data_IF_471171953945
#
_entry.id   IF_471171953945
#
_cell.length_a   1.000
_cell.length_b   1.000
_cell.length_c   1.000
_cell.angle_alpha   90.00
_cell.angle_beta   90.00
_cell.angle_gamma   90.00
#
_symmetry.space_group_name_H-M   'P 1'
#
loop_
_entity.id
_entity.type
_entity.pdbx_description
1 polymer ?
#
# COMPACT_ATOMS: atom_id res chain seq x y z
N UNK A 1 21.58 -20.09 1.96
CA UNK A 1 20.17 -20.88 1.05
C UNK A 1 21.77 -21.90 0.46
N UNK A 2 21.62 -22.85 0.09
CA UNK A 2 22.65 -23.60 -0.93
C UNK A 2 21.66 -24.56 -2.12
N UNK A 3 22.48 -24.81 -3.50
CA UNK A 3 21.40 -25.58 -4.37
C UNK A 3 20.65 -26.80 -3.83
N UNK A 4 19.58 -26.85 -4.35
CA UNK A 4 19.18 -28.35 -4.13
C UNK A 4 20.03 -29.10 -4.46
N UNK A 5 20.47 -30.46 -3.66
CA UNK A 5 20.57 -31.71 -4.32
C UNK A 5 20.13 -32.14 -5.43
N UNK A 6 20.77 -32.50 -6.41
CA UNK A 6 19.98 -32.67 -7.62
C UNK A 6 19.17 -34.13 -7.61
N UNK A 7 20.26 -35.12 -7.07
CA UNK A 7 19.80 -36.34 -6.82
C UNK A 7 18.15 -36.38 -5.56
N UNK A 8 18.46 -35.68 -4.73
CA UNK A 8 17.08 -35.12 -3.64
C UNK A 8 15.68 -35.03 -4.56
N UNK A 9 16.02 -33.76 -5.26
CA UNK A 9 15.08 -32.99 -6.15
C UNK A 9 14.26 -34.07 -7.25
N UNK A 10 15.27 -35.06 -7.80
CA UNK A 10 14.61 -36.10 -8.67
C UNK A 10 13.48 -37.18 -8.05
N UNK A 11 14.41 -37.10 -6.82
CA UNK A 11 13.63 -38.08 -6.27
C UNK A 11 11.93 -37.35 -5.46
N UNK A 12 12.19 -36.31 -5.86
CA UNK A 12 10.97 -35.53 -5.14
C UNK A 12 9.99 -35.38 -6.51
N UNK A 13 10.59 -35.29 -7.75
CA UNK A 13 9.60 -35.58 -8.98
C UNK A 13 9.25 -36.67 -8.96
N UNK A 14 10.25 -37.98 -9.13
CA UNK A 14 9.74 -38.77 -8.94
C UNK A 14 8.83 -39.56 -8.50
N UNK A 15 8.73 -39.21 -7.28
CA UNK A 15 7.87 -39.28 -6.08
C UNK A 15 6.32 -38.84 -6.61
N UNK A 16 5.99 -37.42 -6.63
CA UNK A 16 5.37 -36.80 -7.09
C UNK A 16 4.16 -37.23 -8.86
N UNK A 17 5.37 -37.49 -9.53
CA UNK A 17 4.80 -38.48 -11.00
C UNK A 17 3.84 -39.75 -10.05
N UNK A 18 4.62 -40.80 -9.25
CA UNK A 18 3.87 -41.77 -8.82
C UNK A 18 2.10 -41.28 -7.98
N UNK A 19 1.94 -40.34 -7.63
CA UNK A 19 0.77 -39.90 -7.04
C UNK A 19 0.25 -39.23 -8.49
N UNK A 20 0.28 -39.04 -9.32
CA UNK A 20 -0.02 -38.20 -10.93
C UNK A 20 -0.14 -36.99 -10.18
N UNK A 21 1.21 -36.07 -10.07
CA UNK A 21 1.17 -35.15 -9.66
C UNK A 21 2.08 -33.99 -10.29
N UNK A 22 1.77 -32.92 -11.45
CA UNK A 22 2.93 -32.13 -12.05
C UNK A 22 3.39 -31.71 -10.91
N UNK A 23 5.11 -31.40 -10.95
CA UNK A 23 5.74 -31.34 -10.00
C UNK A 23 6.95 -30.42 -10.88
N UNK A 24 7.34 -29.40 -10.57
CA UNK A 24 8.26 -28.57 -11.71
C UNK A 24 9.90 -28.48 -10.03
N UNK A 25 10.67 -29.30 -10.84
CA UNK A 25 11.75 -29.24 -10.05
C UNK A 25 12.32 -27.81 -9.35
N UNK A 26 13.03 -27.55 -8.31
CA UNK A 26 13.15 -26.27 -7.74
C UNK A 26 14.27 -25.71 -8.81
N UNK A 27 14.34 -24.31 -9.28
CA UNK A 27 15.48 -24.11 -10.21
C UNK A 27 15.89 -23.07 -10.04
N UNK A 28 17.31 -22.39 -10.77
CA UNK A 28 17.99 -21.17 -10.15
C UNK A 28 16.89 -20.46 -9.93
N UNK A 29 15.61 -20.21 -10.84
CA UNK A 29 14.92 -19.25 -10.80
C UNK A 29 14.25 -19.13 -9.84
N UNK A 30 13.93 -19.62 -8.62
CA UNK A 30 13.41 -19.85 -7.40
C UNK A 30 14.21 -19.25 -6.63
N UNK A 31 15.65 -19.03 -6.70
CA UNK A 31 16.74 -18.58 -5.86
C UNK A 31 16.82 -16.98 -6.35
N UNK A 32 16.59 -17.09 -7.65
CA UNK A 32 16.66 -15.58 -8.19
C UNK A 32 16.13 -14.86 -7.41
N UNK A 33 14.28 -15.03 -7.08
CA UNK A 33 13.22 -14.60 -6.40
C UNK A 33 13.43 -13.63 -5.63
N UNK A 34 13.97 -15.19 -4.55
CA UNK A 34 13.90 -15.05 -3.19
C UNK A 34 14.72 -14.10 -2.60
N UNK A 35 16.48 -13.94 -3.63
CA UNK A 35 17.48 -13.25 -3.77
C UNK A 35 17.13 -11.45 -4.10
N UNK A 36 16.29 -11.85 -4.81
CA UNK A 36 15.78 -10.43 -5.42
C UNK A 36 15.10 -9.80 -4.66
N UNK A 37 13.89 -10.41 -4.12
CA UNK A 37 13.50 -9.77 -2.63
C UNK A 37 13.78 -9.54 -2.05
N UNK A 38 14.67 -10.26 -1.44
CA UNK A 38 15.66 -10.02 -0.30
C UNK A 38 16.57 -8.68 -0.18
N UNK A 39 16.91 -8.47 -1.80
CA UNK A 39 17.68 -6.90 -1.67
C UNK A 39 16.84 -6.23 -1.52
N UNK A 40 15.80 -6.05 -2.16
CA UNK A 40 14.55 -5.07 -2.18
C UNK A 40 14.00 -4.47 -0.93
N UNK A 41 13.58 -6.00 0.44
CA UNK A 41 13.33 -5.88 1.34
C UNK A 41 14.49 -5.09 2.17
N UNK A 42 15.50 -5.46 1.52
CA UNK A 42 17.25 -4.54 2.13
C UNK A 42 16.99 -3.09 2.25
N UNK A 43 16.26 -3.01 1.40
CA UNK A 43 16.34 -0.96 0.71
C UNK A 43 15.13 -0.71 1.02
N UNK A 44 13.89 -1.33 1.32
CA UNK A 44 13.22 -0.93 2.29
C UNK A 44 13.26 -0.52 3.75
N UNK A 45 14.32 -1.86 4.37
CA UNK A 45 14.66 -1.44 5.86
C UNK A 45 15.68 -0.07 5.75
N UNK A 46 16.31 0.14 5.12
CA UNK A 46 17.15 1.29 5.02
C UNK A 46 16.31 2.38 4.66
N UNK A 47 15.69 2.56 4.18
CA UNK A 47 14.27 3.17 4.00
C UNK A 47 13.63 3.67 5.82
N UNK A 48 13.10 2.89 5.89
CA UNK A 48 12.68 2.28 7.35
C UNK A 48 13.54 3.00 8.48
N UNK A 49 14.66 2.48 8.69
CA UNK A 49 15.23 3.19 9.46
C UNK A 49 15.69 4.25 9.22
N UNK A 50 15.96 4.93 7.93
CA UNK A 50 15.77 6.39 7.70
C UNK A 50 14.67 7.49 8.24
N UNK A 51 13.54 6.76 8.39
CA UNK A 51 12.40 7.50 8.36
C UNK A 51 12.54 7.59 9.90
N UNK A 52 12.28 6.54 10.91
CA UNK A 52 12.80 6.45 12.28
C UNK A 52 13.33 7.40 12.63
N UNK A 53 15.06 7.48 12.41
CA UNK A 53 15.88 8.46 12.49
C UNK A 53 15.39 9.52 12.07
N UNK A 54 14.56 10.26 11.20
CA UNK A 54 14.32 11.60 11.06
C UNK A 54 13.00 11.58 11.59
N UNK A 55 12.12 11.03 12.48
CA UNK A 55 10.87 11.28 13.29
C UNK A 55 9.92 12.22 13.70
N UNK A 56 11.42 13.09 13.68
CA UNK A 56 11.16 14.27 14.54
C UNK A 56 10.34 15.58 13.13
N UNK A 57 11.08 14.99 11.94
CA UNK A 57 10.51 15.64 10.60
C UNK A 57 9.20 15.63 10.49
N UNK A 58 8.42 17.10 10.48
CA UNK A 58 6.76 17.34 10.27
C UNK A 58 6.40 16.40 8.80
N UNK A 59 6.37 16.52 7.60
CA UNK A 59 6.15 15.69 7.01
C UNK A 59 6.16 13.87 7.12
N UNK A 60 7.33 13.57 7.62
CA UNK A 60 7.52 12.11 7.97
C UNK A 60 6.75 12.02 8.94
N UNK A 61 6.80 12.81 10.33
CA UNK A 61 5.66 12.50 11.44
C UNK A 61 4.33 11.93 10.98
N UNK A 62 4.05 12.97 10.12
CA UNK A 62 2.41 12.85 9.52
C UNK A 62 2.32 11.15 8.95
N UNK A 63 3.12 10.91 8.13
CA UNK A 63 2.89 9.46 7.77
C UNK A 63 3.25 8.24 9.03
N UNK A 64 3.04 8.54 10.62
CA UNK A 64 2.79 7.75 11.21
C UNK A 64 4.46 6.92 11.38
N UNK A 65 5.42 6.87 11.78
CA UNK A 65 6.67 5.85 10.97
C UNK A 65 7.22 4.59 12.04
N UNK A 66 6.17 4.94 13.04
CA UNK A 66 6.25 3.66 13.70
C UNK A 66 4.84 2.61 13.35
N UNK A 67 4.24 3.07 12.83
CA UNK A 67 3.09 2.69 11.65
C UNK A 67 3.88 1.87 10.32
N UNK A 68 4.24 2.65 9.95
CA UNK A 68 4.92 2.45 8.41
C UNK A 68 6.15 1.34 9.24
N UNK A 69 6.55 1.02 9.92
CA UNK A 69 8.02 0.31 10.58
C UNK A 69 6.85 -0.95 10.85
N UNK A 70 5.83 -1.38 11.06
CA UNK A 70 5.14 -2.31 11.72
C UNK A 70 4.75 -3.51 10.55
N UNK A 71 4.21 -2.07 9.64
CA UNK A 71 3.75 -2.56 8.21
C UNK A 71 4.45 -3.41 7.40
N UNK A 72 6.13 -2.59 7.37
CA UNK A 72 7.32 -3.71 6.61
C UNK A 72 7.44 -4.94 7.17
N UNK A 73 7.40 -4.80 9.03
CA UNK A 73 7.88 -6.32 9.58
C UNK A 73 6.83 -7.25 9.40
N UNK A 74 5.77 -6.82 9.23
CA UNK A 74 4.35 -7.54 8.79
C UNK A 74 5.10 -8.42 7.13
N UNK A 75 5.23 -7.21 6.28
CA UNK A 75 5.58 -7.64 5.07
C UNK A 75 6.70 -8.61 5.02
N UNK A 76 7.78 -8.44 6.05
CA UNK A 76 8.83 -9.47 6.08
C UNK A 76 8.01 -10.61 6.70
N UNK A 77 7.06 -11.00 7.59
CA UNK A 77 6.59 -12.47 7.82
C UNK A 77 5.93 -12.61 6.47
N UNK A 78 4.96 -11.93 6.05
CA UNK A 78 4.25 -12.71 4.70
C UNK A 78 5.47 -13.02 3.33
N UNK A 79 6.62 -12.30 3.66
CA UNK A 79 7.80 -13.28 2.38
C UNK A 79 8.24 -14.65 3.17
N UNK A 80 8.42 -14.38 4.14
CA UNK A 80 9.08 -15.75 4.92
C UNK A 80 8.06 -16.95 5.22
N UNK A 81 6.63 -16.68 5.00
CA UNK A 81 5.67 -17.47 4.75
C UNK A 81 5.34 -17.87 3.39
N UNK A 82 5.62 -16.84 2.23
CA UNK A 82 5.64 -17.04 1.26
C UNK A 82 6.61 -18.06 0.63
N UNK A 83 8.02 -17.74 0.97
CA UNK A 83 9.04 -19.02 0.55
C UNK A 83 9.00 -20.31 0.99
N UNK A 84 8.39 -20.63 2.49
CA UNK A 84 7.61 -22.15 2.55
C UNK A 84 6.52 -22.41 1.72
N UNK A 85 5.48 -21.53 2.11
CA UNK A 85 3.91 -22.43 1.81
C UNK A 85 4.29 -22.74 -0.10
N UNK A 86 5.40 -21.72 -1.08
CA UNK A 86 5.06 -21.43 -2.39
C UNK A 86 6.19 -22.65 -3.08
N UNK A 87 7.10 -23.31 -1.68
CA UNK A 87 7.89 -24.03 -2.18
C UNK A 87 9.26 -23.84 -2.49
N UNK A 88 9.75 -22.62 -2.81
CA UNK A 88 10.84 -21.98 -3.25
C UNK A 88 12.11 -22.50 -2.21
N UNK A 89 11.70 -22.78 -0.96
CA UNK A 89 13.03 -23.01 -0.17
C UNK A 89 12.86 -24.97 0.05
N UNK A 90 13.71 -25.59 0.42
CA UNK A 90 13.67 -27.06 0.84
C UNK A 90 12.93 -27.06 2.68
N UNK A 91 12.17 -27.94 2.99
CA UNK A 91 11.64 -27.66 4.45
C UNK A 91 12.42 -28.87 5.20
N UNK A 92 12.37 -30.15 4.52
CA UNK A 92 13.03 -31.02 5.30
C UNK A 92 14.57 -30.85 5.83
N UNK A 93 14.17 -31.22 7.33
CA UNK A 93 15.55 -31.28 8.15
C UNK A 93 15.71 -29.34 8.13
N UNK A 94 15.01 -28.55 7.88
CA UNK A 94 14.54 -27.33 8.52
C UNK A 94 13.28 -27.08 10.02
N UNK A 95 13.62 -25.29 10.13
CA UNK A 95 12.61 -24.82 10.73
C UNK A 95 11.40 -24.81 10.46
N UNK A 96 11.47 -24.78 8.72
CA UNK A 96 10.26 -24.49 7.70
C UNK A 96 9.26 -25.99 7.85
N UNK A 97 9.86 -27.11 7.69
CA UNK A 97 8.90 -28.07 8.36
C UNK A 97 7.60 -28.13 9.27
N UNK A 98 7.89 -26.49 9.63
CA UNK A 98 6.52 -26.34 10.72
C UNK A 98 5.49 -25.83 9.57
N UNK A 99 4.52 -26.30 9.12
CA UNK A 99 3.61 -25.93 8.24
C UNK A 99 2.58 -25.17 8.56
N UNK A 100 1.96 -25.56 9.87
CA UNK A 100 1.47 -24.84 11.45
C UNK A 100 2.12 -23.26 11.13
N UNK A 101 3.08 -23.27 12.42
CA UNK A 101 3.84 -21.79 12.37
C UNK A 101 3.94 -21.60 11.22
N UNK A 102 4.40 -21.80 10.25
CA UNK A 102 5.11 -20.58 9.21
C UNK A 102 3.90 -20.17 8.21
N UNK A 103 2.87 -21.21 8.24
CA UNK A 103 1.80 -21.05 7.08
C UNK A 103 0.73 -20.24 7.89
N UNK A 104 0.73 -20.83 9.14
CA UNK A 104 -0.62 -19.80 9.59
C UNK A 104 -0.22 -18.94 10.45
N UNK A 105 0.59 -18.74 11.19
CA UNK A 105 0.90 -17.73 11.95
C UNK A 105 2.07 -16.64 11.18
N UNK A 106 2.77 -16.93 10.87
CA UNK A 106 3.65 -16.01 9.99
C UNK A 106 3.03 -15.71 8.34
N UNK A 107 3.03 -16.23 7.97
CA UNK A 107 1.97 -15.87 6.45
C UNK A 107 0.79 -15.11 7.06
N UNK A 108 -0.07 -16.08 7.20
CA UNK A 108 -1.66 -15.61 7.62
C UNK A 108 -1.94 -14.39 8.06
N UNK A 109 -1.44 -14.76 9.38
CA UNK A 109 -1.77 -14.10 10.64
C UNK A 109 -0.75 -12.36 11.11
N UNK A 110 0.19 -12.94 11.07
CA UNK A 110 1.44 -11.69 11.23
C UNK A 110 1.80 -11.65 9.91
N UNK A 111 1.68 -11.97 8.48
CA UNK A 111 2.00 -11.50 7.34
C UNK A 111 0.77 -10.52 6.70
N UNK A 112 -0.30 -11.39 6.62
CA UNK A 112 -1.19 -10.93 5.14
C UNK A 112 -2.30 -10.64 6.24
N UNK A 113 -2.59 -10.75 7.49
CA UNK A 113 -3.91 -10.18 8.22
C UNK A 113 -3.59 -9.11 9.03
N UNK A 114 -1.94 -8.63 9.32
CA UNK A 114 -1.30 -8.23 9.84
C UNK A 114 -1.39 -6.64 9.01
N UNK A 115 -1.02 -6.73 7.77
CA UNK A 115 -0.66 -5.77 6.61
C UNK A 115 -2.06 -5.06 6.50
N UNK A 116 -3.21 -6.13 6.31
CA UNK A 116 -4.46 -5.82 6.32
C UNK A 116 -4.84 -4.62 7.60
N UNK A 117 -4.15 -5.34 8.66
CA UNK A 117 -4.20 -4.39 9.54
C UNK A 117 -4.23 -3.26 9.97
N UNK A 118 -2.76 -3.01 9.58
CA UNK A 118 -1.85 -1.58 9.53
C UNK A 118 -2.72 -0.94 8.96
N UNK A 119 -3.01 -1.20 7.14
CA UNK A 119 -4.08 -0.34 6.24
C UNK A 119 -5.14 -0.01 7.02
N UNK A 120 -5.97 -0.54 7.64
CA UNK A 120 -6.79 -0.40 8.23
C UNK A 120 -6.42 0.66 9.00
N UNK A 121 -6.13 0.46 10.02
CA UNK A 121 -5.82 1.00 11.06
C UNK A 121 -5.38 2.68 10.84
N UNK A 122 -4.69 2.69 9.85
CA UNK A 122 -4.48 4.37 8.70
C UNK A 122 -5.66 5.06 8.40
N UNK A 123 -6.47 3.99 7.41
CA UNK A 123 -7.73 4.35 6.97
C UNK A 123 -8.46 5.03 8.05
N UNK A 124 -8.70 3.89 9.26
CA UNK A 124 -9.45 4.43 10.43
C UNK A 124 -8.88 5.67 11.16
N UNK A 125 -7.82 5.54 11.27
CA UNK A 125 -6.95 7.42 12.00
C UNK A 125 -7.51 8.36 10.92
N UNK A 126 -7.31 8.39 9.67
CA UNK A 126 -7.52 9.42 8.67
C UNK A 126 -9.02 9.42 8.85
N UNK A 127 -9.74 8.81 8.63
CA UNK A 127 -11.60 8.93 8.83
C UNK A 127 -11.77 9.78 10.97
N UNK A 128 -11.10 9.17 11.50
CA UNK A 128 -11.36 10.05 13.04
C UNK A 128 -10.98 11.31 12.39
N UNK A 129 -9.84 11.42 12.87
CA UNK A 129 -9.16 12.71 12.80
C UNK A 129 -9.85 14.01 12.02
N UNK A 130 -10.10 13.63 10.29
CA UNK A 130 -10.83 14.53 9.23
C UNK A 130 -12.29 14.35 9.51
N UNK A 131 -13.11 13.03 8.98
CA UNK A 131 -14.15 13.32 9.33
C UNK A 131 -15.04 14.03 10.75
N UNK A 132 -14.66 12.94 11.78
CA UNK A 132 -15.35 13.06 13.13
C UNK A 132 -14.58 14.15 13.89
N UNK A 133 -13.57 14.69 13.82
CA UNK A 133 -12.63 15.88 14.14
C UNK A 133 -12.28 15.45 15.91
N UNK A 134 -11.80 13.77 16.00
CA UNK A 134 -12.16 13.71 16.98
C UNK A 134 -10.38 12.94 17.61
N UNK A 135 -9.83 13.39 18.67
CA UNK A 135 -8.39 12.93 19.07
C UNK A 135 -7.88 11.59 18.69
N UNK A 136 -7.72 11.04 18.32
CA UNK A 136 -6.78 9.52 17.72
C UNK A 136 -6.40 8.99 19.22
N UNK A 137 -6.74 9.70 20.39
CA UNK A 137 -6.12 9.25 21.68
C UNK A 137 -7.24 8.67 22.23
N UNK A 138 -6.50 7.66 23.23
CA UNK A 138 -7.48 6.38 24.47
C UNK A 138 -7.30 5.39 23.85
N UNK A 139 -8.08 3.97 24.70
CA UNK A 139 -8.47 3.06 24.45
C UNK A 139 -9.31 2.74 22.98
N UNK A 140 -10.16 3.67 23.49
CA UNK A 140 -11.78 3.59 22.71
C UNK A 140 -11.62 3.83 21.07
N UNK A 141 -10.42 4.76 20.69
CA UNK A 141 -10.05 4.69 19.28
C UNK A 141 -9.31 2.84 19.05
N UNK A 142 -8.50 2.66 19.66
CA UNK A 142 -8.01 1.06 19.65
C UNK A 142 -8.53 0.06 19.05
N UNK A 143 -10.23 0.00 19.98
CA UNK A 143 -11.00 -1.17 20.38
C UNK A 143 -11.09 -1.82 18.97
N UNK A 144 -11.42 -1.04 18.17
CA UNK A 144 -11.82 -1.92 16.97
C UNK A 144 -10.64 -3.05 16.35
N UNK A 145 -9.23 -2.31 16.49
CA UNK A 145 -8.10 -2.99 16.11
C UNK A 145 -8.08 -4.22 17.02
N UNK A 146 -8.26 -3.79 18.13
CA UNK A 146 -8.18 -5.06 19.59
C UNK A 146 -8.88 -6.37 19.39
N UNK A 147 -10.03 -5.65 19.23
CA UNK A 147 -11.04 -6.83 18.64
C UNK A 147 -10.55 -7.21 17.36
N UNK A 148 -10.17 -7.09 16.62
CA UNK A 148 -9.56 -7.99 15.05
C UNK A 148 -8.44 -8.09 15.22
N UNK A 149 -7.74 -8.02 16.48
CA UNK A 149 -6.41 -8.73 16.28
C UNK A 149 -7.28 -9.88 17.37
N UNK A 150 -7.85 -10.09 18.37
CA UNK A 150 -8.74 -10.96 19.22
C UNK A 150 -8.65 -12.17 18.23
N UNK A 151 -9.60 -12.00 17.04
CA UNK A 151 -10.24 -12.48 16.40
C UNK A 151 -9.38 -13.09 15.23
N UNK A 152 -8.18 -12.76 15.15
CA UNK A 152 -7.23 -13.01 14.54
C UNK A 152 -6.28 -14.04 15.06
N UNK A 153 -6.48 -13.98 16.47
CA UNK A 153 -5.45 -14.48 17.40
C UNK A 153 -6.33 -15.90 17.63
N UNK A 154 -7.43 -15.70 17.84
CA UNK A 154 -8.56 -16.84 18.18
C UNK A 154 -8.19 -17.95 17.27
N UNK A 155 -8.65 -17.42 15.67
CA UNK A 155 -8.68 -18.65 14.41
C UNK A 155 -7.26 -18.98 14.67
N UNK A 156 -5.92 -18.12 14.56
CA UNK A 156 -5.03 -18.59 14.62
C UNK A 156 -4.82 -19.78 16.03
N UNK A 157 -5.34 -19.90 16.62
CA UNK A 157 -5.11 -20.96 17.98
C UNK A 157 -6.39 -22.01 17.46
N UNK A 158 -7.27 -21.58 16.92
CA UNK A 158 -8.28 -22.51 16.77
C UNK A 158 -7.65 -23.71 15.89
N UNK A 159 -6.99 -22.96 14.85
CA UNK A 159 -6.77 -23.65 13.84
C UNK A 159 -5.20 -24.32 13.87
N UNK A 160 -4.18 -24.03 14.79
CA UNK A 160 -3.65 -24.75 15.43
C UNK A 160 -3.72 -26.00 16.35
N UNK A 161 -4.87 -25.77 16.79
CA UNK A 161 -5.47 -27.05 17.54
C UNK A 161 -6.35 -28.04 16.95
N UNK A 162 -6.58 -27.51 15.18
CA UNK A 162 -7.13 -28.61 14.21
C UNK A 162 -6.14 -29.87 14.03
N UNK A 163 -6.60 -30.67 13.83
CA UNK A 163 -6.28 -31.95 13.35
C UNK A 163 -5.01 -31.63 12.12
N UNK A 164 -4.31 -32.25 11.27
CA UNK A 164 -3.09 -32.19 10.85
C UNK A 164 -3.88 -31.83 9.00
N UNK A 165 -5.16 -33.19 9.02
CA UNK A 165 -5.46 -33.49 7.87
C UNK A 165 -6.83 -32.51 7.54
N UNK A 166 -6.91 -31.41 8.78
CA UNK A 166 -8.31 -30.79 9.10
C UNK A 166 -7.46 -29.18 8.53
N UNK A 167 -6.32 -28.75 8.51
CA UNK A 167 -5.58 -27.46 8.58
C UNK A 167 -4.50 -27.82 7.82
N UNK A 168 -3.18 -27.55 8.18
CA UNK A 168 -1.58 -27.68 7.36
C UNK A 168 -1.18 -28.77 8.36
N UNK A 169 -0.29 -29.54 6.69
CA UNK A 169 -0.08 -30.87 6.96
C UNK A 169 1.46 -30.51 5.78
N UNK A 170 2.95 -31.30 6.60
CA UNK A 170 4.10 -31.23 5.92
C UNK A 170 3.89 -32.53 5.63
N UNK A 171 4.19 -32.88 3.84
CA UNK A 171 3.93 -34.01 3.07
C UNK A 171 5.69 -34.40 2.78
N UNK A 172 6.43 -35.12 3.60
CA UNK A 172 7.53 -35.66 3.52
C UNK A 172 7.55 -36.26 1.72
N UNK A 173 6.93 -36.61 1.39
CA UNK A 173 7.40 -37.34 -0.08
C UNK A 173 7.91 -36.10 -1.28
N UNK A 174 6.82 -34.81 -1.09
CA UNK A 174 6.82 -33.75 -2.09
C UNK A 174 7.41 -32.72 -1.29
N UNK A 175 8.27 -32.68 0.29
CA UNK A 175 8.70 -31.56 0.53
C UNK A 175 7.77 -30.41 0.48
N UNK A 176 6.61 -30.09 0.54
CA UNK A 176 5.85 -29.32 0.92
C UNK A 176 4.87 -29.03 2.00
N UNK A 177 4.62 -27.79 1.97
CA UNK A 177 3.17 -27.91 3.29
C UNK A 177 1.92 -27.87 2.55
N UNK A 178 1.00 -28.82 2.48
CA UNK A 178 0.21 -28.69 1.99
C UNK A 178 -1.58 -28.22 3.15
N UNK A 179 -1.86 -27.56 2.43
CA UNK A 179 -3.55 -26.54 3.51
C UNK A 179 -4.73 -27.48 3.02
N UNK A 180 -5.47 -27.43 3.68
CA UNK A 180 -6.97 -28.41 3.41
C UNK A 180 -7.62 -27.51 2.61
N UNK A 181 -8.25 -28.08 1.99
CA UNK A 181 -9.31 -27.26 1.26
C UNK A 181 -10.33 -26.27 2.35
N UNK A 182 -11.01 -27.07 2.70
CA UNK A 182 -12.28 -26.22 4.04
C UNK A 182 -11.05 -25.24 4.79
N UNK A 183 -9.92 -25.22 5.45
CA UNK A 183 -9.52 -24.65 5.77
C UNK A 183 -8.59 -23.38 4.96
N UNK A 184 -8.20 -23.36 3.36
CA UNK A 184 -7.98 -22.54 2.67
C UNK A 184 -9.00 -21.35 2.64
N UNK A 185 -10.46 -22.06 2.07
CA UNK A 185 -11.85 -21.27 2.15
C UNK A 185 -11.48 -20.27 2.94
N UNK A 186 -11.82 -20.62 4.49
CA UNK A 186 -11.95 -20.10 5.46
C UNK A 186 -10.99 -19.29 5.53
N UNK A 187 -9.73 -18.93 5.46
CA UNK A 187 -8.43 -17.98 5.38
C UNK A 187 -9.30 -17.08 4.63
N UNK A 188 -9.32 -17.07 2.91
CA UNK A 188 -9.88 -16.44 2.01
C UNK A 188 -11.11 -15.63 2.20
N UNK A 189 -12.28 -15.93 3.21
CA UNK A 189 -13.24 -15.56 3.55
C UNK A 189 -12.84 -14.67 4.78
N UNK A 190 -12.10 -15.02 5.78
CA UNK A 190 -11.50 -13.96 6.20
C UNK A 190 -10.98 -12.72 6.07
N UNK A 191 -9.84 -12.79 4.83
CA UNK A 191 -9.35 -12.11 4.67
C UNK A 191 -9.84 -11.18 3.43
N UNK A 192 -10.71 -11.90 3.10
CA UNK A 192 -11.93 -10.62 1.96
C UNK A 192 -12.82 -10.16 2.83
N UNK A 193 -13.43 -10.55 3.86
CA UNK A 193 -14.23 -10.03 4.94
C UNK A 193 -13.32 -8.53 5.27
N UNK A 194 -11.99 -8.39 6.01
CA UNK A 194 -11.41 -7.69 6.54
C UNK A 194 -10.87 -7.01 5.05
N UNK A 195 -10.60 -7.02 3.91
CA UNK A 195 -10.51 -6.36 2.87
C UNK A 195 -11.42 -5.17 2.17
N UNK A 196 -12.50 -5.98 2.32
CA UNK A 196 -14.31 -5.37 1.77
C UNK A 196 -14.22 -4.27 3.14
N UNK A 197 -14.12 -4.69 4.73
CA UNK A 197 -14.66 -3.58 5.57
C UNK A 197 -13.44 -2.25 5.17
N UNK A 198 -12.50 -2.95 4.84
CA UNK A 198 -11.33 -1.29 4.67
C UNK A 198 -10.73 -0.84 3.45
N UNK A 199 -12.22 -1.08 2.35
CA UNK A 199 -12.61 -0.60 1.25
C UNK A 199 -13.08 0.19 1.40
N UNK A 200 -14.54 -0.57 2.22
CA UNK A 200 -15.63 0.31 2.71
C UNK A 200 -15.44 1.67 3.55
N UNK A 201 -14.46 1.68 4.38
CA UNK A 201 -13.51 2.92 5.47
C UNK A 201 -12.82 3.78 3.98
N UNK A 202 -12.16 3.21 3.34
CA UNK A 202 -11.59 3.72 2.04
C UNK A 202 -12.79 4.70 1.51
N UNK A 203 -13.46 4.30 0.65
CA UNK A 203 -14.74 5.17 0.32
C UNK A 203 -15.44 5.99 1.23
N UNK A 204 -15.56 5.62 2.42
CA UNK A 204 -16.15 6.77 3.24
C UNK A 204 -15.25 8.12 2.94
N UNK A 205 -13.61 8.30 3.07
CA UNK A 205 -12.69 8.78 3.12
C UNK A 205 -12.58 10.02 1.86
N UNK A 206 -13.36 9.57 0.85
CA UNK A 206 -12.81 9.62 -0.92
C UNK A 206 -12.99 11.04 -0.67
N UNK A 207 -14.30 11.64 0.15
CA UNK A 207 -14.48 12.97 -0.30
C UNK A 207 -13.67 13.99 0.53
N UNK A 208 -12.40 13.63 1.40
CA UNK A 208 -11.96 14.14 2.03
C UNK A 208 -10.28 14.78 1.13
N UNK A 209 -10.76 16.05 0.86
CA UNK A 209 -9.48 16.85 0.19
C UNK A 209 -8.28 16.99 1.18
N UNK A 210 -7.59 16.34 1.21
CA UNK A 210 -6.86 16.31 1.99
C UNK A 210 -5.28 16.62 1.22
N UNK A 211 -4.25 17.95 1.81
CA UNK A 211 -3.17 18.27 1.58
C UNK A 211 -2.39 17.83 0.70
N UNK A 212 -2.26 16.04 1.28
CA UNK A 212 -1.49 15.50 1.24
C UNK A 212 -1.89 14.38 -0.07
N UNK A 213 -3.04 14.32 -0.42
CA UNK A 213 -3.43 13.09 -1.89
C UNK A 213 -3.45 11.67 -0.46
N UNK A 214 -3.90 12.44 0.28
CA UNK A 214 -3.76 10.98 1.16
C UNK A 214 -4.84 10.13 0.61
N UNK A 215 -6.23 10.60 0.64
CA UNK A 215 -7.22 9.26 0.52
C UNK A 215 -6.78 9.22 -1.11
N UNK A 216 -6.16 9.62 -2.00
CA UNK A 216 -5.66 9.13 -3.24
C UNK A 216 -4.91 8.61 -2.86
N UNK A 217 -3.61 7.99 -2.44
CA UNK A 217 -2.81 7.20 -2.06
C UNK A 217 -3.14 6.14 -1.19
N UNK A 218 -4.30 6.15 -0.24
CA UNK A 218 -5.46 4.80 0.41
C UNK A 218 -6.06 4.15 -0.89
N UNK A 219 -6.41 4.96 -1.81
CA UNK A 219 -7.79 4.28 -3.18
C UNK A 219 -6.41 3.72 -3.76
N UNK A 220 -5.67 4.24 -3.95
CA UNK A 220 -3.96 3.35 -4.58
C UNK A 220 -3.53 1.99 -3.88
N UNK A 221 -3.54 2.13 -2.87
CA UNK A 221 -3.27 1.10 -2.01
C UNK A 221 -4.63 0.18 -2.10
N UNK A 222 -5.48 0.59 -1.48
CA UNK A 222 -6.70 -0.44 -1.43
C UNK A 222 -6.43 -1.42 -2.98
N UNK A 223 -6.95 -0.53 -3.90
CA UNK A 223 -6.86 -1.02 -5.26
C UNK A 223 -5.74 -2.35 -5.43
N UNK A 224 -4.79 -1.75 -5.16
CA UNK A 224 -3.41 -3.15 -5.69
C UNK A 224 -3.53 -4.29 -4.56
N UNK A 225 -4.24 -4.18 -2.95
CA UNK A 225 -4.45 -5.04 -2.16
C UNK A 225 -5.63 -6.23 -2.88
N UNK A 226 -6.81 -5.69 -3.38
CA UNK A 226 -7.55 -6.24 -3.90
C UNK A 226 -7.71 -6.83 -4.90
N UNK A 227 -6.74 -6.45 -5.95
CA UNK A 227 -6.31 -6.64 -7.45
C UNK A 227 -5.62 -7.95 -7.32
N UNK A 228 -4.52 -8.02 -6.18
CA UNK A 228 -3.73 -9.10 -5.55
C UNK A 228 -4.12 -9.81 -4.87
N UNK A 229 -5.16 -9.28 -3.85
CA UNK A 229 -6.50 -10.82 -3.21
C UNK A 229 -7.03 -11.54 -4.29
N UNK A 230 -7.39 -10.61 -5.63
CA UNK A 230 -8.09 -11.39 -6.54
C UNK A 230 -7.73 -12.71 -7.27
N UNK A 231 -6.78 -11.99 -7.41
CA UNK A 231 -5.58 -12.85 -8.31
C UNK A 231 -5.39 -14.10 -7.57
N UNK A 232 -4.69 -13.86 -6.13
CA UNK A 232 -4.19 -15.08 -5.18
C UNK A 232 -5.38 -15.95 -5.06
N UNK A 233 -6.82 -15.22 -4.75
CA UNK A 233 -7.80 -16.20 -4.92
C UNK A 233 -8.28 -16.97 -6.25
N UNK A 234 -8.06 -16.51 -7.26
CA UNK A 234 -8.38 -17.06 -8.57
C UNK A 234 -7.56 -18.27 -8.67
N UNK A 235 -5.95 -17.39 -8.22
CA UNK A 235 -4.95 -18.45 -8.30
C UNK A 235 -4.88 -20.16 -7.57
N UNK A 236 -5.51 -20.00 -6.48
CA UNK A 236 -5.88 -20.78 -5.39
C UNK A 236 -7.09 -22.16 -5.59
N UNK A 237 -8.04 -21.26 -6.37
CA UNK A 237 -9.31 -22.15 -6.75
C UNK A 237 -9.32 -22.39 -8.39
N UNK A 238 -8.47 -21.92 -9.40
CA UNK A 238 -8.21 -22.45 -10.71
C UNK A 238 -7.57 -23.26 -10.75
N UNK A 239 -6.14 -23.36 -9.94
CA UNK A 239 -5.02 -24.05 -10.16
C UNK A 239 -4.37 -24.19 -8.65
N UNK A 240 -5.14 -25.60 -8.17
CA UNK A 240 -4.91 -25.96 -6.55
C UNK A 240 -3.24 -26.21 -6.73
N UNK A 241 -3.01 -26.60 -7.71
CA UNK A 241 -1.30 -27.06 -7.78
C UNK A 241 -0.26 -25.54 -8.24
N UNK A 242 -0.68 -24.77 -8.06
CA UNK A 242 0.01 -23.76 -7.92
C UNK A 242 1.26 -23.59 -7.63
N UNK A 243 1.83 -24.11 -6.18
CA UNK A 243 3.23 -23.97 -5.58
C UNK A 243 3.93 -24.89 -6.60
N UNK A 244 3.56 -26.03 -6.90
CA UNK A 244 4.15 -26.92 -7.57
C UNK A 244 4.78 -26.57 -9.10
N UNK A 245 4.20 -25.84 -9.78
CA UNK A 245 4.27 -24.86 -10.95
C UNK A 245 5.39 -23.49 -10.76
N UNK A 246 6.55 -24.27 -11.34
CA UNK A 246 7.59 -22.85 -11.49
C UNK A 246 6.44 -21.89 -11.79
N UNK A 247 6.03 -21.26 -12.51
CA UNK A 247 5.58 -19.91 -13.72
C UNK A 247 4.45 -19.69 -12.22
N UNK A 248 4.01 -20.33 -11.78
CA UNK A 248 2.45 -19.83 -11.22
C UNK A 248 2.95 -19.20 -9.36
N UNK A 249 3.98 -20.61 -9.17
CA UNK A 249 5.07 -20.12 -7.56
C UNK A 249 5.41 -18.91 -7.97
N UNK A 250 6.37 -18.83 -8.62
CA UNK A 250 6.94 -17.56 -9.23
C UNK A 250 5.92 -16.16 -9.29
N UNK A 251 4.96 -16.35 -9.83
CA UNK A 251 4.32 -15.26 -9.89
C UNK A 251 3.52 -14.68 -8.93
N UNK A 252 3.63 -15.63 -8.21
CA UNK A 252 2.39 -15.49 -6.90
C UNK A 252 3.33 -14.87 -5.75
N UNK A 253 4.33 -15.43 -5.50
CA UNK A 253 5.32 -14.19 -4.25
C UNK A 253 5.63 -13.42 -5.21
N UNK A 254 6.24 -13.00 -6.65
CA UNK A 254 6.46 -11.85 -6.75
C UNK A 254 5.19 -10.76 -6.45
N UNK A 255 4.14 -10.95 -7.09
CA UNK A 255 3.31 -9.97 -7.18
C UNK A 255 2.74 -9.38 -5.93
N UNK A 256 2.57 -10.71 -4.78
CA UNK A 256 2.67 -10.31 -2.89
C UNK A 256 3.49 -9.42 -2.79
N UNK A 257 4.48 -9.42 -3.34
CA UNK A 257 6.06 -8.63 -2.86
C UNK A 257 5.90 -7.30 -3.31
N UNK A 258 5.54 -7.36 -4.60
CA UNK A 258 5.48 -6.24 -5.39
C UNK A 258 4.20 -5.17 -4.61
N UNK A 259 2.85 -5.90 -4.26
CA UNK A 259 1.98 -5.53 -3.79
C UNK A 259 2.21 -4.60 -2.19
N UNK A 260 3.11 -5.51 -1.25
CA UNK A 260 3.90 -4.86 -0.31
C UNK A 260 5.17 -3.68 -0.72
N UNK A 261 5.66 -4.32 -1.51
CA UNK A 261 6.41 -2.90 -1.79
C UNK A 261 5.94 -1.62 -2.56
N UNK A 262 4.76 -1.80 -3.16
CA UNK A 262 4.00 -0.55 -3.89
C UNK A 262 3.15 0.23 -2.83
N UNK A 263 2.50 -0.80 -1.81
CA UNK A 263 2.02 -0.01 -0.83
C UNK A 263 2.85 0.50 0.48
N UNK A 264 4.13 0.57 0.75
CA UNK A 264 5.41 1.11 1.48
C UNK A 264 5.37 2.11 0.70
N UNK A 265 5.94 2.21 -0.43
CA UNK A 265 6.46 3.28 -0.94
C UNK A 265 5.65 4.67 -2.08
N UNK A 266 4.11 3.98 -1.86
CA UNK A 266 2.72 5.03 -2.28
C UNK A 266 2.24 6.24 -0.93
N UNK A 267 2.57 5.37 0.12
CA UNK A 267 3.02 5.99 1.58
C UNK A 267 3.46 6.85 2.09
N UNK A 268 5.18 6.31 1.68
CA UNK A 268 6.51 6.57 2.34
C UNK A 268 7.82 7.68 1.44
N UNK A 269 7.23 7.16 0.15
CA UNK A 269 8.11 7.51 -1.26
C UNK A 269 8.49 8.85 -1.09
N UNK A 270 7.81 9.81 -0.94
CA UNK A 270 7.38 11.46 -1.18
C UNK A 270 8.24 11.63 -0.43
N UNK A 271 7.77 11.57 0.97
CA UNK A 271 8.41 12.17 2.24
C UNK A 271 9.81 12.05 2.53
N UNK A 272 10.11 10.76 1.95
CA UNK A 272 11.72 10.10 1.70
C UNK A 272 12.48 11.05 1.19
N UNK A 273 12.24 10.79 -0.03
CA UNK A 273 13.24 11.29 -1.13
C UNK A 273 13.31 12.82 -0.64
N UNK A 274 12.06 13.25 -0.94
CA UNK A 274 12.55 14.97 -0.29
C UNK A 274 12.78 15.06 0.68
N UNK A 275 12.94 14.40 1.58
CA UNK A 275 13.60 14.52 3.28
C UNK A 275 15.25 14.93 2.79
N UNK A 276 15.56 13.37 1.91
CA UNK A 276 17.01 13.33 1.71
C UNK A 276 17.70 14.38 0.83
N UNK A 277 16.80 14.59 -0.48
CA UNK A 277 17.05 15.62 -1.61
C UNK A 277 16.94 17.17 -1.46
N UNK A 278 15.62 17.52 -0.60
CA UNK A 278 15.38 18.76 -0.97
C UNK A 278 14.34 18.45 0.80
N UNK A 279 15.09 18.90 1.60
CA UNK A 279 14.33 18.83 2.96
C UNK A 279 13.48 20.09 3.22
N UNK A 280 14.54 21.28 3.31
CA UNK A 280 13.83 22.81 3.24
C UNK A 280 13.44 23.12 2.30
N UNK A 281 12.84 23.08 1.31
CA UNK A 281 12.15 23.30 0.36
C UNK A 281 10.67 22.40 0.28
N UNK A 282 11.00 20.74 0.62
CA UNK A 282 9.70 20.10 0.97
C UNK A 282 8.90 20.49 1.90
N UNK A 283 9.44 21.12 3.46
CA UNK A 283 9.15 21.21 4.23
C UNK A 283 8.47 22.68 4.39
N UNK A 284 8.78 23.84 3.21
CA UNK A 284 8.25 24.77 2.91
C UNK A 284 7.09 24.85 1.98
N UNK A 285 7.27 23.92 1.16
CA UNK A 285 5.98 23.49 0.17
C UNK A 285 4.75 22.92 1.14
N UNK A 286 5.05 22.02 2.01
CA UNK A 286 4.17 21.03 3.07
C UNK A 286 3.51 22.10 3.66
N UNK A 287 4.24 23.23 4.64
CA UNK A 287 3.42 24.04 5.09
C UNK A 287 2.74 24.69 4.81
N UNK A 288 2.98 25.51 3.26
CA UNK A 288 2.28 25.97 2.48
C UNK A 288 1.02 25.64 2.20
N UNK A 289 0.80 24.28 1.43
CA UNK A 289 -0.29 23.80 1.49
C UNK A 289 -1.34 23.40 3.26
N UNK A 290 -0.60 22.98 3.64
CA UNK A 290 -1.42 23.09 5.00
C UNK A 290 -2.12 24.43 5.32
N UNK A 291 -1.23 25.66 4.80
CA UNK A 291 -1.89 26.87 5.26
C UNK A 291 -3.14 26.88 4.49
N UNK A 292 -2.71 26.85 3.55
CA UNK A 292 -4.04 26.76 2.21
C UNK A 292 -5.14 26.04 2.73
N UNK A 293 -4.90 25.02 3.36
CA UNK A 293 -6.76 23.87 3.78
C UNK A 293 -6.62 24.33 5.15
N UNK A 294 -6.33 25.12 6.01
CA UNK A 294 -7.10 25.55 6.69
C UNK A 294 -6.48 24.53 8.18
N UNK A 295 -5.40 23.74 8.24
CA UNK A 295 -4.99 22.49 8.97
C UNK A 295 -4.03 23.36 9.74
N UNK A 296 -3.51 24.18 10.04
CA UNK A 296 -2.76 25.18 10.63
C UNK A 296 -2.99 24.86 12.25
N UNK A 297 -4.11 24.85 12.78
CA UNK A 297 -4.44 24.85 14.11
C UNK A 297 -3.93 23.13 14.39
N UNK A 298 -4.58 21.73 13.38
CA UNK A 298 -4.02 20.61 13.76
C UNK A 298 -2.61 20.37 14.01
N UNK A 299 -1.92 20.91 13.64
CA UNK A 299 -0.23 21.27 13.47
C UNK A 299 0.65 21.46 14.10
N UNK A 300 -0.52 22.26 15.38
CA UNK A 300 0.64 23.37 16.64
C UNK A 300 1.72 24.26 15.58
N UNK A 301 1.72 24.66 14.10
CA UNK A 301 2.39 25.08 13.90
C UNK A 301 2.19 26.95 14.64
N UNK A 302 3.16 26.69 15.67
CA UNK A 302 2.99 27.81 16.59
C UNK A 302 3.83 29.05 16.06
N UNK A 303 3.28 30.21 15.55
CA UNK A 303 3.64 30.72 14.88
C UNK A 303 4.88 31.99 16.20
N UNK A 304 6.05 31.00 15.89
CA UNK A 304 7.34 31.36 16.58
C UNK A 304 7.29 32.98 16.26
N UNK A 305 6.53 33.80 17.52
CA UNK A 305 6.51 34.98 17.39
C UNK A 305 8.14 35.85 16.81
N UNK A 306 8.59 35.74 16.18
CA UNK A 306 9.22 36.63 14.75
C UNK A 306 7.72 37.12 14.03
N UNK A 307 7.17 38.30 14.92
CA UNK A 307 6.95 39.12 13.92
C UNK A 307 7.60 39.64 12.59
N UNK A 308 7.02 38.44 11.58
CA UNK A 308 7.73 39.29 10.21
C UNK A 308 6.27 40.51 10.49
N UNK A 309 7.04 41.16 10.46
CA UNK A 309 7.05 42.70 9.70
C UNK A 309 6.07 42.42 8.06
N UNK A 310 5.10 42.51 8.79
CA UNK A 310 4.02 42.66 7.66
C UNK A 310 4.47 43.31 6.58
N UNK A 311 5.55 43.73 5.96
CA UNK A 311 5.88 44.38 4.71
C UNK A 311 4.67 44.15 3.74
N UNK A 312 3.64 45.74 3.76
CA UNK A 312 3.16 45.71 3.03
C UNK A 312 3.00 45.19 1.63
N UNK A 313 2.06 44.63 1.02
CA UNK A 313 2.25 43.70 -0.24
C UNK A 313 2.69 44.81 -1.21
N UNK A 314 3.76 45.17 -1.59
CA UNK A 314 4.13 45.84 -2.61
C UNK A 314 3.80 45.30 -3.93
N UNK A 315 2.76 45.77 -4.78
CA UNK A 315 2.09 45.31 -5.51
C UNK A 315 3.13 45.09 -6.00
N UNK A 316 2.93 43.74 -7.34
CA UNK A 316 3.51 43.34 -8.65
C UNK A 316 4.21 42.01 -8.29
N UNK A 317 4.19 41.22 -7.53
CA UNK A 317 4.33 40.20 -8.31
C UNK A 317 3.13 39.21 -8.56
N UNK A 318 2.81 39.00 -9.89
CA UNK A 318 2.17 38.96 -10.94
C UNK A 318 2.36 36.79 -10.77
N UNK A 319 1.44 36.73 -10.22
CA UNK A 319 1.33 35.06 -10.03
C UNK A 319 1.09 34.82 -11.74
N UNK A 320 1.70 34.45 -12.42
CA UNK A 320 1.64 33.91 -13.90
C UNK A 320 1.64 32.73 -13.35
N UNK A 321 0.26 32.16 -13.79
CA UNK A 321 -0.25 30.04 -14.34
C UNK A 321 0.86 29.52 -13.58
N UNK A 322 0.28 28.82 -12.59
CA UNK A 322 0.24 27.58 -12.10
C UNK A 322 -1.26 27.03 -12.00
N UNK A 323 -1.96 27.31 -12.33
CA UNK A 323 -3.63 26.48 -12.46
C UNK A 323 -3.67 26.41 -13.91
N UNK A 324 -3.34 24.88 -14.40
CA UNK A 324 -3.73 23.99 -15.35
C UNK A 324 -3.39 23.21 -14.89
N UNK A 325 -4.54 22.20 -14.30
CA UNK A 325 -5.63 20.65 -15.50
C UNK A 325 -6.67 20.87 -14.47
N UNK A 326 -8.46 21.19 -14.90
CA UNK A 326 -9.10 20.15 -15.18
C UNK A 326 -10.52 21.07 -14.56
N UNK A 327 -10.90 21.63 -16.03
CA UNK A 327 -12.11 22.36 -16.20
C UNK A 327 -12.32 21.62 -17.69
N UNK A 328 -13.39 20.76 -18.17
CA UNK A 328 -13.87 20.78 -19.44
C UNK A 328 -14.80 21.64 -19.89
N UNK A 329 -15.30 22.28 -20.81
CA UNK A 329 -15.85 22.24 -22.49
C UNK A 329 -15.39 23.85 -22.13
N UNK A 330 -14.93 24.40 -23.88
CA UNK A 330 -15.61 25.24 -24.57
C UNK A 330 -14.74 26.80 -24.17
N UNK A 331 -13.47 27.16 -24.83
CA UNK A 331 -13.54 28.59 -26.14
C UNK A 331 -11.89 28.56 -26.64
N UNK A 332 -11.79 28.57 -27.59
CA UNK A 332 -10.62 29.75 -28.18
C UNK A 332 -10.08 30.24 -27.34
N UNK A 333 -8.34 29.92 -27.38
CA UNK A 333 -7.31 30.10 -27.12
C UNK A 333 -6.87 31.37 -28.81
N UNK A 334 -6.25 32.49 -28.31
CA UNK A 334 -5.05 32.67 -29.89
C UNK A 334 -3.87 32.16 -29.10
N UNK A 335 -2.83 31.37 -30.18
CA UNK A 335 -1.38 30.71 -30.61
C UNK A 335 -0.71 31.80 -29.69
N UNK A 336 -0.40 32.19 -28.52
CA UNK A 336 0.86 33.30 -27.46
C UNK A 336 1.86 32.28 -27.87
N UNK A 337 2.54 31.01 -28.68
CA UNK A 337 3.95 30.49 -28.95
C UNK A 337 4.60 31.22 -29.85
N UNK A 338 4.78 32.57 -30.16
CA UNK A 338 4.87 33.24 -31.55
C UNK A 338 6.48 33.55 -31.62
N UNK A 339 6.85 33.84 -30.41
CA UNK A 339 8.25 34.37 -30.06
C UNK A 339 9.13 34.46 -28.86
N UNK A 340 9.77 33.43 -29.11
CA UNK A 340 10.71 32.69 -28.39
C UNK A 340 11.93 32.67 -29.30
N UNK A 341 12.66 33.29 -28.95
CA UNK A 341 14.14 33.45 -30.08
C UNK A 341 14.93 31.81 -30.15
N UNK A 342 15.53 31.23 -30.92
CA UNK A 342 15.59 30.09 -31.29
C UNK A 342 17.25 29.83 -30.71
N UNK A 343 17.92 30.33 -29.90
CA UNK A 343 19.26 30.41 -29.61
C UNK A 343 19.75 30.02 -28.05
N UNK A 344 18.57 29.13 -27.87
CA UNK A 344 19.03 28.35 -26.52
C UNK A 344 18.67 27.00 -26.30
N UNK A 345 18.43 26.33 -27.32
CA UNK A 345 18.56 25.06 -27.47
C UNK A 345 19.85 24.34 -27.98
N UNK A 346 20.38 24.06 -26.68
CA UNK A 346 21.58 22.86 -26.72
C UNK A 346 20.95 21.51 -27.11
N UNK A 347 21.89 21.33 -28.03
CA UNK A 347 22.08 20.18 -28.85
C UNK A 347 22.33 18.78 -27.43
N UNK A 348 21.47 17.74 -28.71
CA UNK A 348 21.85 16.22 -28.37
C UNK A 348 21.23 15.99 -29.70
N UNK A 349 22.15 15.24 -30.42
CA UNK A 349 21.97 14.60 -31.30
C UNK A 349 21.30 13.58 -31.81
N UNK A 350 20.55 13.01 -32.75
CA UNK A 350 20.14 11.66 -33.57
C UNK A 350 19.14 11.02 -33.03
N UNK A 351 17.99 10.49 -34.07
CA UNK A 351 17.87 10.62 -35.42
C UNK A 351 16.87 9.62 -35.70
N UNK A 352 16.19 10.13 -37.04
CA UNK A 352 15.38 9.62 -37.30
C UNK A 352 14.19 9.51 -37.05
N UNK A 353 13.10 10.24 -37.95
CA UNK A 353 12.52 9.65 -39.28
C UNK A 353 11.56 9.14 -39.40
N UNK A 354 10.16 8.92 -38.93
CA UNK A 354 9.03 8.92 -40.12
C UNK A 354 7.47 9.47 -40.11
N UNK A 355 7.56 10.30 -41.62
CA UNK A 355 6.32 10.78 -41.86
C UNK A 355 5.24 10.68 -42.42
N UNK A 356 3.67 10.86 -42.38
CA UNK A 356 2.67 10.83 -43.64
C UNK A 356 1.49 11.37 -42.29
N UNK A 357 1.43 12.24 -42.65
CA UNK A 357 0.28 13.02 -43.94
C UNK A 357 -1.12 12.67 -44.08
N UNK A 358 -2.07 13.29 -43.76
CA UNK A 358 -3.17 13.77 -44.21
C UNK A 358 -4.23 13.29 -43.81
N UNK A 359 -5.74 13.37 -44.20
CA UNK A 359 -6.37 14.96 -43.59
C UNK A 359 -7.97 14.82 -43.01
N UNK A 360 -8.23 15.67 -42.63
CA UNK A 360 -9.46 16.74 -42.08
C UNK A 360 -10.57 16.45 -42.97
N UNK A 361 -11.79 15.95 -41.83
CA UNK A 361 -13.28 15.99 -42.68
C UNK A 361 -13.81 16.62 -41.65
N UNK A 362 -14.64 17.26 -41.25
CA UNK A 362 -16.16 17.76 -40.33
C UNK A 362 -17.18 18.05 -41.58
N UNK A 363 -18.59 18.44 -41.04
CA UNK A 363 -19.00 18.41 -39.67
C UNK A 363 -20.02 17.81 -39.49
N UNK A 364 -21.32 17.78 -38.60
CA UNK A 364 -22.70 18.68 -38.26
C UNK A 364 -23.13 18.05 -37.01
N UNK A 365 -24.27 18.94 -35.98
CA UNK A 365 -24.67 18.99 -35.14
C UNK A 365 -25.77 18.33 -35.07
N UNK A 366 -26.94 18.06 -33.66
CA UNK A 366 -26.65 18.07 -32.46
C UNK A 366 -27.62 17.36 -31.94
N UNK A 367 -27.67 17.23 -30.58
CA UNK A 367 -28.12 16.15 -30.04
C UNK A 367 -28.64 16.64 -28.31
N UNK A 368 -29.48 17.38 -28.57
CA UNK A 368 -29.56 17.71 -26.65
C UNK A 368 -30.48 16.54 -26.17
N UNK A 369 -30.13 16.56 -24.34
CA UNK A 369 -30.81 15.77 -23.75
C UNK A 369 -30.41 16.39 -22.22
N UNK A 370 -31.43 16.88 -21.56
CA UNK A 370 -31.52 18.03 -20.51
C UNK A 370 -32.03 16.33 -19.51
N UNK A 371 -32.03 16.88 -17.77
CA UNK A 371 -32.63 16.16 -16.35
C UNK A 371 -31.77 14.91 -15.97
N UNK A 372 -30.92 15.39 -14.61
CA UNK A 372 -31.83 15.47 -13.24
C UNK A 372 -31.04 15.94 -12.29
N UNK A 373 -31.73 17.04 -11.91
CA UNK A 373 -31.11 17.65 -10.71
C UNK A 373 -31.18 16.50 -9.18
N UNK A 374 -30.45 16.90 -8.10
CA UNK A 374 -30.20 16.03 -6.99
C UNK A 374 -29.85 16.94 -6.30
N UNK A 375 -30.29 17.87 -5.50
CA UNK A 375 -30.59 18.73 -4.60
C UNK A 375 -30.32 17.67 -3.10
N UNK A 376 -29.19 18.13 -2.72
CA UNK A 376 -29.02 17.08 -1.10
C UNK A 376 -28.57 17.98 -0.29
N UNK A 377 -29.97 18.62 0.56
CA UNK A 377 -29.75 19.38 1.78
C UNK A 377 -28.75 19.18 2.99
N UNK A 378 -28.09 19.90 2.83
CA UNK A 378 -26.70 20.04 3.70
C UNK A 378 -27.31 20.78 5.53
N UNK A 379 -27.88 19.91 6.10
CA UNK A 379 -28.31 20.66 7.16
C UNK A 379 -27.05 20.56 8.68
N UNK A 380 -26.33 21.91 8.63
CA UNK A 380 -25.24 22.25 9.40
C UNK A 380 -26.28 21.63 10.86
N UNK A 381 -25.93 20.52 11.67
CA UNK A 381 -26.58 20.15 12.99
C UNK A 381 -25.36 21.04 14.07
N UNK A 382 -25.42 22.40 14.57
CA UNK A 382 -24.53 22.47 15.92
C UNK A 382 -24.57 22.17 17.02
N UNK A 383 -23.77 21.16 17.39
CA UNK A 383 -23.52 21.14 18.79
C UNK A 383 -22.99 21.71 19.49
N UNK A 384 -23.18 21.76 20.58
CA UNK A 384 -23.11 22.61 21.97
C UNK A 384 -21.47 22.51 22.45
N UNK A 385 -21.09 23.85 22.68
CA UNK A 385 -19.76 23.87 23.23
C UNK A 385 -19.96 23.59 24.70
N UNK A 386 -19.45 22.49 25.30
CA UNK A 386 -18.85 22.06 26.45
C UNK A 386 -18.23 21.29 26.89
N UNK A 387 -16.80 21.18 26.39
CA UNK A 387 -15.75 20.23 26.97
C UNK A 387 -14.52 21.17 26.39
N UNK A 388 -14.50 21.89 27.90
CA UNK A 388 -12.57 22.46 28.00
C UNK A 388 -12.30 22.23 28.96
N UNK A 389 -11.54 21.24 29.50
CA UNK A 389 -11.07 20.50 30.80
C UNK A 389 -9.89 19.41 30.71
N UNK A 390 -8.79 19.48 30.95
CA UNK A 390 -7.40 18.64 30.58
C UNK A 390 -6.75 18.71 28.87
N UNK A 391 -6.07 19.65 29.11
CA UNK A 391 -5.24 19.94 28.15
C UNK A 391 -3.56 20.22 29.08
N UNK A 392 -2.86 19.12 29.96
CA UNK A 392 -1.61 19.36 30.18
C UNK A 392 -1.21 18.13 30.56
N UNK A 393 -0.92 17.58 29.91
CA UNK A 393 0.16 16.44 29.66
C UNK A 393 0.82 16.47 28.40
N UNK A 394 2.45 16.25 28.52
CA UNK A 394 3.00 16.31 27.16
C UNK A 394 3.64 14.76 26.64
N UNK A 395 4.32 14.54 26.11
CA UNK A 395 5.15 13.03 25.45
C UNK A 395 4.55 11.98 25.40
N UNK A 396 4.96 11.19 24.49
CA UNK A 396 5.02 9.61 24.39
C UNK A 396 3.38 9.72 23.80
N UNK A 397 3.41 9.21 22.33
CA UNK A 397 4.18 8.16 21.00
C UNK A 397 5.02 8.62 20.25
#
# INVERSE_FOLDING_TARGET
MGFPDAVLEQQRVEAAASFNIPLDPRTRGDLAVVVLLSVVYGIDLFAIGFMLWNRKYPPIKAKGPVLMACLFVCSVFWFIGDVQINGHAPLANTVFTSCRGFGIWVRVLLGICGVCAIVALRSYTLYHVFELQLSSRGLRFYAPLIAYILCIVVFGVVASALHASASAEYIPELDICSLAQPFKISVYAFVWATSVFVGLINWRIRHIKSSFNEAREMFIACAIVLGVLTFNTCMQFVHPNYPMQLRFRIASTVLDHVCCNALLWVIIGKPVVWCIFRRKMYLDKWTATLRMDGLQRMYEIESSGHTVEVLEPQSAYKAHDFYYYNTPEDKKYPSVYADMPADQLWQSEDGSRLSSVLPTVGPDSPGHTSMLGFESENRAVSWPEHYLGYANDRQLI
#
